data_IF_690354900917
#
_entry.id   IF_690354900917
#
_cell.length_a   1.000
_cell.length_b   1.000
_cell.length_c   1.000
_cell.angle_alpha   90.00
_cell.angle_beta   90.00
_cell.angle_gamma   90.00
#
_symmetry.space_group_name_H-M   'P 1'
#
loop_
_entity.id
_entity.type
_entity.pdbx_description
1 polymer ?
#
# COMPACT_ATOMS: atom_id res chain seq x y z
N UNK A 1 -17.84 -24.15 -1.80
CA UNK A 1 -17.71 -22.42 -2.37
C UNK A 1 -15.81 -22.22 -2.15
N UNK A 2 -15.43 -21.64 -2.71
CA UNK A 2 -14.13 -20.69 -2.64
C UNK A 2 -14.63 -19.68 -1.22
N UNK A 3 -13.39 -19.77 -0.43
CA UNK A 3 -13.25 -18.70 0.61
C UNK A 3 -13.07 -17.60 -0.02
N UNK A 4 -14.40 -17.02 -0.28
CA UNK A 4 -14.07 -15.28 -0.72
C UNK A 4 -14.00 -14.47 0.47
N UNK A 5 -12.96 -13.66 0.03
CA UNK A 5 -12.54 -12.69 1.33
C UNK A 5 -13.50 -11.65 1.61
N UNK A 6 -14.35 -11.13 0.97
CA UNK A 6 -15.23 -10.06 0.69
C UNK A 6 -16.37 -10.92 1.08
N UNK A 7 -17.33 -10.68 2.00
CA UNK A 7 -18.62 -11.24 1.85
C UNK A 7 -19.77 -9.93 0.90
N UNK A 8 -20.84 -10.29 0.54
CA UNK A 8 -21.42 -8.82 -0.55
C UNK A 8 -21.94 -8.11 -0.12
N UNK A 9 -21.93 -7.75 1.62
CA UNK A 9 -21.88 -5.90 1.87
C UNK A 9 -20.55 -5.53 1.75
N UNK A 10 -19.48 -6.06 1.82
CA UNK A 10 -18.20 -4.96 2.06
C UNK A 10 -17.95 -5.09 0.45
N UNK A 11 -18.21 -6.37 -0.80
CA UNK A 11 -18.47 -6.27 -1.90
C UNK A 11 -19.09 -5.32 -2.70
N UNK A 12 -20.25 -4.76 -2.32
CA UNK A 12 -21.21 -3.94 -3.04
C UNK A 12 -20.36 -2.13 -2.23
N UNK A 13 -19.43 -2.28 -1.23
CA UNK A 13 -19.28 -1.02 -1.07
C UNK A 13 -18.27 -0.62 -1.93
N UNK A 14 -17.05 -1.84 -1.91
CA UNK A 14 -16.10 -1.49 -2.57
C UNK A 14 -16.03 -1.67 -4.35
N UNK A 15 -17.35 -2.12 -4.66
CA UNK A 15 -17.40 -1.99 -5.98
C UNK A 15 -18.22 -0.35 -5.93
N UNK A 16 -18.48 -0.14 -5.82
CA UNK A 16 -18.97 1.66 -6.08
C UNK A 16 -17.74 2.18 -6.15
N UNK A 17 -16.65 2.23 -5.39
CA UNK A 17 -15.50 2.93 -5.06
C UNK A 17 -14.78 2.76 -6.37
N UNK A 18 -14.94 0.89 -6.68
CA UNK A 18 -13.86 0.97 -8.22
C UNK A 18 -14.53 1.54 -9.11
N UNK A 19 -15.87 1.63 -9.41
CA UNK A 19 -16.37 2.32 -10.31
C UNK A 19 -16.37 3.74 -10.57
N UNK A 20 -16.35 4.20 -9.37
CA UNK A 20 -15.92 5.74 -9.28
C UNK A 20 -14.48 6.08 -9.73
N UNK A 21 -13.27 4.92 -9.65
CA UNK A 21 -12.06 4.97 -10.21
C UNK A 21 -11.88 4.50 -11.50
N UNK A 22 -12.93 4.61 -12.37
CA UNK A 22 -13.38 4.16 -13.71
C UNK A 22 -12.81 2.56 -14.23
N UNK A 23 -12.82 1.70 -12.94
CA UNK A 23 -13.05 0.12 -12.66
C UNK A 23 -14.07 -0.34 -13.71
N UNK A 24 -14.07 -0.43 -15.07
CA UNK A 24 -15.52 -0.51 -15.08
C UNK A 24 -16.29 -1.74 -14.74
N UNK A 25 -17.60 -2.16 -14.14
CA UNK A 25 -18.36 -3.14 -14.23
C UNK A 25 -18.49 -4.44 -15.35
N UNK A 26 -17.60 -4.58 -15.62
CA UNK A 26 -17.19 -5.98 -16.26
C UNK A 26 -17.40 -7.38 -15.55
N UNK A 27 -18.17 -8.54 -16.48
CA UNK A 27 -19.17 -9.58 -15.65
C UNK A 27 -18.16 -10.37 -14.48
N UNK A 28 -16.61 -10.40 -14.72
CA UNK A 28 -16.05 -11.12 -14.11
C UNK A 28 -15.04 -9.97 -12.95
N UNK A 29 -15.62 -8.85 -13.00
CA UNK A 29 -14.98 -8.02 -11.98
C UNK A 29 -14.50 -8.39 -10.62
N UNK A 30 -15.55 -8.56 -10.04
CA UNK A 30 -15.48 -9.44 -8.79
C UNK A 30 -14.28 -10.65 -8.46
N UNK A 31 -15.18 -11.35 -9.21
CA UNK A 31 -13.88 -12.53 -8.99
C UNK A 31 -12.12 -12.13 -9.14
N UNK A 32 -12.15 -11.30 -10.18
CA UNK A 32 -10.74 -10.85 -10.85
C UNK A 32 -10.13 -9.89 -9.40
N UNK A 33 -11.00 -8.90 -9.35
CA UNK A 33 -10.77 -8.49 -7.83
C UNK A 33 -10.22 -9.58 -6.52
N UNK A 34 -11.28 -10.36 -6.32
CA UNK A 34 -11.16 -11.15 -4.96
C UNK A 34 -9.84 -12.56 -5.62
N UNK A 35 -9.67 -12.50 -6.24
CA UNK A 35 -8.42 -13.26 -7.25
C UNK A 35 -7.26 -12.23 -6.74
N UNK A 36 -7.17 -11.09 -6.75
CA UNK A 36 -5.91 -10.02 -6.72
C UNK A 36 -5.98 -10.00 -5.01
N UNK A 37 -6.76 -10.13 -4.36
CA UNK A 37 -6.56 -10.12 -2.49
C UNK A 37 -6.37 -11.41 -2.30
N UNK A 38 -6.57 -12.57 -2.80
CA UNK A 38 -6.34 -13.77 -2.52
C UNK A 38 -4.88 -13.84 -2.42
N UNK A 39 -4.49 -13.39 -3.61
CA UNK A 39 -2.80 -13.44 -3.90
C UNK A 39 -1.88 -12.52 -3.24
N UNK A 40 -2.46 -11.26 -2.39
CA UNK A 40 -2.04 -10.47 -1.28
C UNK A 40 -2.14 -11.29 0.02
N UNK A 41 -3.03 -11.67 0.48
CA UNK A 41 -3.04 -12.58 1.67
C UNK A 41 -2.43 -13.53 1.76
N UNK A 42 -2.43 -14.81 0.70
CA UNK A 42 -2.03 -15.72 0.88
C UNK A 42 -0.40 -15.71 0.29
N UNK A 43 0.01 -14.68 -0.52
CA UNK A 43 1.55 -14.35 -0.66
C UNK A 43 1.74 -15.42 -1.72
N UNK A 44 1.05 -16.79 -2.59
CA UNK A 44 1.34 -17.37 -3.48
C UNK A 44 1.37 -16.71 -4.93
N UNK A 45 2.50 -17.16 -5.67
CA UNK A 45 2.62 -16.80 -7.07
C UNK A 45 1.61 -16.70 -7.85
N UNK A 46 2.13 -16.27 -8.67
CA UNK A 46 0.22 -15.74 -9.57
C UNK A 46 -0.10 -16.85 -10.46
N UNK A 47 1.01 -17.84 -10.85
CA UNK A 47 0.65 -18.86 -11.59
C UNK A 47 0.36 -20.00 -10.59
N UNK A 48 -0.29 -19.70 -9.53
CA UNK A 48 -0.75 -20.67 -8.53
C UNK A 48 -2.26 -20.41 -8.07
N UNK A 49 -2.56 -19.50 -8.34
CA UNK A 49 -3.62 -18.81 -8.42
C UNK A 49 -5.13 -19.53 -8.40
N UNK A 50 -5.73 -20.29 -7.76
CA UNK A 50 -6.73 -20.66 -7.72
C UNK A 50 -7.82 -20.47 -8.83
N UNK A 51 -7.77 -21.32 -10.08
CA UNK A 51 -8.66 -21.55 -10.95
C UNK A 51 -10.36 -20.80 -11.09
N UNK A 52 -10.73 -20.68 -9.80
CA UNK A 52 -12.05 -20.44 -9.56
C UNK A 52 -11.97 -18.99 -9.61
N UNK A 53 -11.16 -18.31 -9.60
CA UNK A 53 -11.00 -16.44 -9.61
C UNK A 53 -10.88 -16.20 -11.26
N UNK A 54 -10.44 -17.28 -12.15
CA UNK A 54 -10.12 -16.59 -13.40
C UNK A 54 -8.44 -17.29 -13.56
N UNK A 55 -8.51 -16.85 -14.89
CA UNK A 55 -7.42 -17.39 -15.24
C UNK A 55 -6.31 -15.96 -15.02
N UNK A 56 -5.16 -16.53 -13.87
CA UNK A 56 -4.19 -15.73 -13.36
C UNK A 56 -3.36 -14.89 -14.50
N UNK A 57 -2.88 -15.17 -15.26
CA UNK A 57 -2.42 -14.08 -16.47
C UNK A 57 -3.52 -13.17 -16.45
N UNK A 58 -4.60 -12.91 -17.09
CA UNK A 58 -5.95 -12.36 -17.43
C UNK A 58 -5.79 -11.17 -15.85
N UNK A 59 -5.65 -12.14 -14.89
CA UNK A 59 -5.77 -11.38 -13.30
C UNK A 59 -4.61 -10.66 -13.22
N UNK A 60 -3.15 -10.79 -13.28
CA UNK A 60 -1.79 -10.39 -13.02
C UNK A 60 -1.77 -9.13 -14.10
N UNK A 61 -2.41 -9.32 -15.29
CA UNK A 61 -2.17 -8.06 -16.49
C UNK A 61 -3.24 -7.00 -15.89
N UNK A 62 -4.25 -7.26 -15.59
CA UNK A 62 -5.15 -6.22 -14.81
C UNK A 62 -4.47 -5.64 -14.02
N UNK A 63 -4.23 -6.01 -12.72
CA UNK A 63 -3.48 -5.55 -11.49
C UNK A 63 -2.54 -4.70 -11.88
N UNK A 64 -1.10 -5.33 -12.65
CA UNK A 64 -0.93 -4.22 -13.32
C UNK A 64 -0.88 -3.32 -13.92
N UNK A 65 -1.86 -3.40 -15.00
CA UNK A 65 -2.23 -2.56 -15.34
C UNK A 65 -2.70 -1.39 -14.74
N UNK A 66 -3.72 -2.19 -13.34
CA UNK A 66 -4.16 -0.65 -12.51
C UNK A 66 -3.20 -0.22 -11.88
N UNK A 67 -2.57 -0.73 -11.14
CA UNK A 67 -1.07 -0.23 -10.37
C UNK A 67 -0.64 0.81 -11.26
N UNK A 68 0.18 0.50 -12.69
CA UNK A 68 0.95 1.24 -13.30
C UNK A 68 -0.32 3.10 -13.32
N UNK A 69 -1.60 2.34 -13.36
CA UNK A 69 -2.81 3.64 -13.84
C UNK A 69 -3.05 4.08 -12.34
N UNK A 70 -2.19 3.91 -11.22
CA UNK A 70 -2.14 4.49 -9.58
C UNK A 70 -3.47 3.86 -8.94
N UNK A 71 -4.70 3.12 -10.06
CA UNK A 71 -6.29 2.97 -9.67
C UNK A 71 -6.08 2.49 -8.29
N UNK A 72 -5.56 1.83 -8.18
CA UNK A 72 -5.54 1.07 -6.55
C UNK A 72 -4.79 2.05 -5.71
N UNK A 73 -4.11 3.00 -5.57
CA UNK A 73 -3.21 4.03 -4.78
C UNK A 73 -5.09 4.89 -4.14
N UNK A 74 -5.43 5.26 -5.51
CA UNK A 74 -6.92 5.85 -5.58
C UNK A 74 -8.13 5.31 -4.31
N UNK A 75 -8.48 3.83 -5.14
CA UNK A 75 -8.93 3.18 -3.91
C UNK A 75 -8.13 3.21 -2.59
N UNK A 76 -7.32 3.08 -2.87
CA UNK A 76 -6.41 3.25 -1.07
C UNK A 76 -7.43 4.49 -0.58
N UNK A 77 -7.02 5.61 -1.14
CA UNK A 77 -7.45 7.16 -0.63
C UNK A 77 -8.88 6.99 -0.35
N UNK A 78 -9.49 6.28 -1.56
CA UNK A 78 -11.19 6.47 -1.08
C UNK A 78 -11.79 5.67 -0.19
N UNK A 79 -10.70 4.62 0.59
CA UNK A 79 -10.94 3.77 1.52
C UNK A 79 -10.79 4.65 2.83
N UNK A 80 -9.84 5.56 2.76
CA UNK A 80 -9.02 6.03 3.96
C UNK A 80 -10.22 7.07 4.43
N UNK A 81 -11.52 7.41 4.27
CA UNK A 81 -12.15 8.27 4.42
C UNK A 81 -12.62 8.12 5.72
N UNK A 82 -13.17 9.93 6.67
CA UNK A 82 -13.29 10.20 7.64
C UNK A 82 -12.42 9.12 9.04
N UNK A 83 -11.23 9.11 8.76
CA UNK A 83 -10.11 8.53 9.55
C UNK A 83 -9.99 8.99 11.17
N UNK A 84 -9.92 8.28 11.90
CA UNK A 84 -9.90 9.20 13.41
C UNK A 84 -8.53 10.32 14.00
N UNK A 85 -8.96 11.53 13.49
CA UNK A 85 -7.16 12.26 13.56
C UNK A 85 -7.17 12.53 14.96
N UNK A 86 -8.02 11.94 15.95
CA UNK A 86 -7.30 12.30 17.55
C UNK A 86 -5.76 11.77 17.54
N UNK A 87 -5.44 10.53 17.12
CA UNK A 87 -4.01 10.01 17.20
C UNK A 87 -3.44 9.60 15.86
N UNK A 88 -2.28 9.67 15.81
CA UNK A 88 -1.80 9.14 14.45
C UNK A 88 -0.46 8.18 14.61
N UNK A 89 -0.59 7.63 14.49
CA UNK A 89 0.58 6.09 14.16
C UNK A 89 1.42 6.28 13.00
N UNK A 90 2.74 6.50 13.08
CA UNK A 90 3.94 5.93 12.14
C UNK A 90 5.16 5.06 12.63
N UNK A 91 4.82 3.87 11.97
CA UNK A 91 6.04 3.15 11.69
C UNK A 91 6.64 2.60 10.37
N UNK A 92 7.66 2.47 10.61
CA UNK A 92 8.55 1.92 8.87
C UNK A 92 8.83 0.56 9.03
N UNK A 93 8.28 -0.22 8.04
CA UNK A 93 9.13 -1.31 7.98
C UNK A 93 10.12 -2.04 6.91
N UNK A 94 10.80 -2.14 6.46
CA UNK A 94 10.89 -3.03 5.15
C UNK A 94 10.92 -4.12 4.65
N UNK A 95 11.29 -4.22 2.96
CA UNK A 95 11.16 -5.68 2.78
C UNK A 95 12.15 -5.83 1.87
N UNK A 96 12.58 -6.88 1.48
CA UNK A 96 13.87 -7.29 0.69
C UNK A 96 13.72 -7.30 -0.53
N UNK A 97 14.45 -6.79 -1.76
CA UNK A 97 13.90 -6.75 -2.96
C UNK A 97 14.60 -8.16 -3.10
N UNK A 98 14.14 -8.74 -4.24
CA UNK A 98 14.24 -9.82 -4.45
C UNK A 98 15.32 -9.81 -5.40
N UNK A 99 16.44 -11.26 -5.53
CA UNK A 99 17.53 -11.00 -5.87
C UNK A 99 18.07 -10.51 -7.52
N UNK A 100 16.94 -11.06 -7.63
CA UNK A 100 17.14 -10.40 -9.13
C UNK A 100 16.53 -9.18 -9.75
N UNK A 101 16.54 -8.24 -8.59
CA UNK A 101 16.01 -6.64 -8.92
C UNK A 101 16.77 -5.71 -9.28
N UNK A 102 17.91 -6.04 -9.11
CA UNK A 102 19.13 -5.33 -10.03
C UNK A 102 19.47 -5.77 -11.32
N UNK A 103 18.66 -4.59 -12.14
CA UNK A 103 18.87 -5.00 -13.70
C UNK A 103 18.09 -4.25 -14.50
N UNK A 104 17.04 -3.51 -14.56
CA UNK A 104 16.53 -2.44 -15.04
C UNK A 104 17.53 -1.28 -14.87
N UNK A 105 17.68 -1.08 -16.38
CA UNK A 105 18.32 0.40 -16.55
C UNK A 105 17.73 1.20 -16.75
N UNK A 106 17.30 2.05 -15.51
CA UNK A 106 16.32 3.64 -16.14
C UNK A 106 17.13 4.62 -14.75
N UNK A 107 17.00 5.73 -14.64
CA UNK A 107 17.25 6.79 -14.01
C UNK A 107 16.34 7.49 -12.52
N UNK A 108 15.10 6.65 -13.39
CA UNK A 108 14.33 6.59 -12.25
C UNK A 108 13.97 5.92 -10.59
N UNK A 109 14.23 6.43 -9.67
CA UNK A 109 14.68 5.84 -8.34
C UNK A 109 13.21 4.57 -8.16
N UNK A 110 13.80 3.38 -8.22
CA UNK A 110 12.76 2.09 -8.13
C UNK A 110 12.27 1.83 -6.31
N UNK A 111 12.94 2.75 -5.54
CA UNK A 111 12.71 2.92 -4.31
C UNK A 111 13.73 1.69 -3.68
N UNK A 112 14.35 1.03 -4.25
CA UNK A 112 15.02 0.34 -3.68
C UNK A 112 16.46 0.36 -3.60
N UNK A 113 17.30 0.44 -2.26
CA UNK A 113 18.50 0.50 -2.03
C UNK A 113 19.36 -0.13 -1.18
N UNK A 114 20.55 0.49 0.21
CA UNK A 114 21.52 -1.02 -0.19
C UNK A 114 21.58 -0.43 1.71
N UNK A 115 20.78 -1.49 2.49
CA UNK A 115 20.73 -1.34 4.22
C UNK A 115 21.70 -2.19 4.31
N UNK A 116 21.90 -2.60 6.10
CA UNK A 116 22.31 -3.67 6.35
C UNK A 116 21.43 -5.50 5.82
N UNK A 117 20.52 -5.25 5.75
CA UNK A 117 19.69 -6.87 5.36
C UNK A 117 20.00 -7.03 3.52
N UNK A 118 21.09 -6.16 3.03
CA UNK A 118 21.16 -6.03 1.75
C UNK A 118 20.29 -5.02 0.60
N UNK A 119 19.67 -5.30 -0.49
CA UNK A 119 19.00 -4.84 -1.31
C UNK A 119 17.29 -4.53 -0.63
N UNK A 120 17.35 -3.28 -0.03
CA UNK A 120 15.91 -3.71 0.80
C UNK A 120 14.85 -1.85 0.23
N UNK A 121 13.77 -2.27 0.23
CA UNK A 121 12.74 -1.10 -0.33
C UNK A 121 12.00 -1.17 1.46
N UNK A 122 12.22 0.31 2.04
CA UNK A 122 11.13 0.37 2.99
C UNK A 122 9.92 1.19 2.98
N UNK A 123 8.81 1.15 3.73
CA UNK A 123 7.60 1.31 3.57
C UNK A 123 7.03 2.02 4.67
N UNK A 124 7.01 3.28 4.57
CA UNK A 124 6.66 4.15 5.86
C UNK A 124 5.10 4.66 5.82
N UNK A 125 4.55 4.26 7.34
CA UNK A 125 2.90 3.71 6.95
C UNK A 125 2.65 4.88 8.06
N UNK A 126 1.35 5.85 8.07
CA UNK A 126 0.76 6.31 8.80
C UNK A 126 -0.45 5.87 8.70
N UNK A 127 -1.12 5.46 9.97
CA UNK A 127 -2.39 4.65 10.50
C UNK A 127 -3.28 6.02 11.19
N UNK A 128 -4.64 5.81 11.45
CA UNK A 128 -5.60 6.80 12.16
C UNK A 128 -5.37 6.54 13.99
N UNK A 129 -6.12 6.84 14.87
CA UNK A 129 -6.58 5.88 16.16
C UNK A 129 -7.03 4.55 15.97
N UNK A 130 -7.79 4.06 15.15
CA UNK A 130 -8.08 2.77 14.90
C UNK A 130 -7.19 1.95 14.53
N UNK A 131 -5.71 2.17 13.98
CA UNK A 131 -4.91 1.19 13.92
C UNK A 131 -5.02 1.65 11.82
N UNK A 132 -6.12 1.77 11.65
CA UNK A 132 -5.89 1.81 9.85
C UNK A 132 -5.29 2.34 9.29
N UNK A 133 -4.92 2.08 8.28
CA UNK A 133 -3.85 2.53 6.73
C UNK A 133 -4.38 3.61 6.38
N UNK A 134 -4.14 5.30 6.81
CA UNK A 134 -3.91 6.51 5.88
C UNK A 134 -3.44 6.50 4.84
N UNK A 135 -2.15 6.77 5.04
CA UNK A 135 -1.11 7.76 3.86
C UNK A 135 0.03 6.03 4.14
N UNK A 136 1.11 6.06 2.78
CA UNK A 136 2.33 5.33 3.10
C UNK A 136 3.14 6.21 2.33
N UNK A 137 4.43 6.18 2.35
CA UNK A 137 5.79 6.79 1.88
C UNK A 137 6.43 5.12 1.55
N UNK A 138 7.40 5.24 0.41
CA UNK A 138 8.02 4.34 -0.20
C UNK A 138 9.14 4.97 -0.37
N UNK A 139 10.81 4.39 -0.08
CA UNK A 139 12.08 4.89 0.15
C UNK A 139 13.11 3.34 0.02
N UNK A 140 13.97 4.17 -0.67
CA UNK A 140 15.05 2.79 -0.88
C UNK A 140 15.16 2.83 1.05
N UNK A 141 16.06 1.38 1.24
CA UNK A 141 16.24 0.63 2.71
C UNK A 141 16.94 1.33 3.55
N UNK A 142 17.93 2.28 2.85
CA UNK A 142 18.72 3.37 3.16
C UNK A 142 18.20 4.35 3.87
N UNK A 143 17.30 4.81 3.59
CA UNK A 143 16.62 6.08 4.35
C UNK A 143 16.02 5.95 5.32
N UNK A 144 16.74 6.65 6.39
CA UNK A 144 16.24 6.53 7.66
C UNK A 144 14.55 7.52 8.41
N UNK A 145 13.84 6.54 8.93
CA UNK A 145 12.67 7.18 9.07
C UNK A 145 12.50 8.76 9.29
N UNK A 146 13.11 9.04 10.10
CA UNK A 146 13.04 10.85 10.67
C UNK A 146 12.96 11.44 9.28
N UNK A 147 14.30 10.90 8.21
CA UNK A 147 14.36 11.62 6.86
C UNK A 147 13.08 11.80 6.35
N UNK A 148 11.97 10.30 5.88
CA UNK A 148 11.32 10.02 5.51
C UNK A 148 9.56 10.91 5.82
N UNK A 149 9.89 11.23 7.51
CA UNK A 149 8.62 11.47 7.78
C UNK A 149 7.75 12.66 7.45
N UNK A 150 8.63 13.76 7.25
CA UNK A 150 7.95 14.96 7.23
C UNK A 150 7.13 15.12 5.94
N UNK A 151 7.95 14.34 4.82
CA UNK A 151 6.70 14.39 3.67
C UNK A 151 5.63 13.47 3.84
N UNK A 152 5.82 12.51 4.95
CA UNK A 152 4.84 11.88 5.06
C UNK A 152 3.36 12.70 6.03
N UNK A 153 4.92 12.99 7.06
CA UNK A 153 3.67 14.11 7.72
C UNK A 153 2.96 15.21 7.02
N UNK A 154 3.41 15.27 6.05
CA UNK A 154 3.35 16.81 5.21
C UNK A 154 1.49 16.30 4.31
N UNK A 155 1.32 15.26 4.31
CA UNK A 155 0.49 14.46 3.39
C UNK A 155 -0.74 14.24 3.90
N UNK A 156 -0.55 13.86 5.43
CA UNK A 156 -2.10 14.16 6.41
C UNK A 156 -2.75 15.43 6.73
N UNK A 157 -4.10 15.43 7.01
CA UNK A 157 -4.66 16.49 7.50
C UNK A 157 -3.43 17.30 8.91
N UNK A 158 -4.30 18.06 9.59
CA UNK A 158 -3.95 18.65 10.93
C UNK A 158 -4.09 17.51 12.08
N UNK A 159 -3.70 16.60 12.70
CA UNK A 159 -3.96 16.08 14.24
C UNK A 159 -3.70 16.13 15.44
N UNK A 160 -4.00 16.29 16.49
CA UNK A 160 -3.94 16.41 18.12
C UNK A 160 -2.42 16.00 18.52
N UNK A 161 -1.99 14.71 17.90
CA UNK A 161 -1.02 13.85 18.52
C UNK A 161 -0.81 13.17 17.80
N UNK A 162 1.00 13.56 17.21
CA UNK A 162 1.49 12.09 16.29
C UNK A 162 2.64 11.17 17.42
N UNK A 163 1.99 9.60 16.92
CA UNK A 163 2.81 8.94 17.87
C UNK A 163 4.16 7.89 17.07
N UNK A 164 5.15 8.08 17.23
CA UNK A 164 6.32 7.21 16.42
C UNK A 164 7.19 6.69 17.24
N UNK A 165 7.78 6.03 16.73
CA UNK A 165 9.17 5.24 17.97
C UNK A 165 10.16 6.09 17.74
N UNK A 166 11.38 5.85 18.59
CA UNK A 166 12.59 6.09 18.78
C UNK A 166 13.27 6.73 17.07
N UNK A 167 13.05 5.90 16.22
CA UNK A 167 13.61 5.43 14.97
C UNK A 167 13.16 7.57 14.40
N UNK A 168 11.93 7.98 14.38
CA UNK A 168 11.80 9.07 14.14
C UNK A 168 11.75 10.60 15.59
N UNK A 169 12.68 10.31 16.65
CA UNK A 169 13.23 11.24 17.29
C UNK A 169 14.42 12.04 16.43
N UNK A 170 14.20 13.09 16.54
CA UNK A 170 14.78 14.28 15.63
C UNK A 170 14.40 15.66 16.06
N UNK A 171 15.43 16.18 16.40
CA UNK A 171 15.62 17.79 16.81
C UNK A 171 13.90 18.69 15.06
N UNK A 172 15.04 18.88 14.48
CA UNK A 172 14.35 19.15 13.18
C UNK A 172 12.72 18.43 12.92
N UNK A 173 12.26 17.19 13.28
CA UNK A 173 11.16 16.47 13.31
C UNK A 173 9.85 17.47 14.25
N UNK A 174 10.71 17.37 15.63
CA UNK A 174 9.55 18.11 16.78
C UNK A 174 9.57 19.63 16.48
N UNK A 175 10.88 20.19 15.79
CA UNK A 175 10.16 21.50 15.32
C UNK A 175 8.82 21.96 14.60
N UNK A 176 8.58 20.78 13.50
CA UNK A 176 7.50 21.02 12.71
C UNK A 176 6.18 19.99 13.07
N UNK A 177 6.22 19.59 14.26
CA UNK A 177 4.89 19.28 14.64
C UNK A 177 4.23 19.91 15.81
N UNK A 178 5.32 20.74 16.10
CA UNK A 178 4.76 21.85 17.30
C UNK A 178 4.58 23.01 16.59
#
# INVERSE_FOLDING_TARGET
MPRMMLNDEYWSKLEKILLQESIYNKRNLRMTVEGILYRMRVGCPWRDLPRVFGCWNSIYKRFNAWSLSRKWLNVFKALAVDPDWEWRFMDGSYVKAHQHSAGAASQESQAIGKSRAGNTTKIHLAVDGYGLPVEFGITGGEVNDCCAAPDLIARLPDAKTIVADKGYDSEWLREQIT
#
